data_IF_265166766544
#
_entry.id   IF_265166766544
#
_cell.length_a   1.000
_cell.length_b   1.000
_cell.length_c   1.000
_cell.angle_alpha   90.00
_cell.angle_beta   90.00
_cell.angle_gamma   90.00
#
_symmetry.space_group_name_H-M   'P 1'
#
loop_
_entity.id
_entity.type
_entity.pdbx_description
1 polymer ?
#
# COMPACT_ATOMS: atom_id res chain seq x y z
N UNK A 1 -14.18 6.18 8.67
CA UNK A 1 -12.61 6.02 9.61
C UNK A 1 -11.82 6.24 8.73
N UNK A 2 -10.71 6.47 9.14
CA UNK A 2 -9.68 6.66 7.54
C UNK A 2 -7.94 5.49 8.25
N UNK A 3 -7.57 4.80 7.11
CA UNK A 3 -7.32 3.71 7.50
C UNK A 3 -5.63 3.92 6.41
N UNK A 4 -4.32 4.25 6.59
CA UNK A 4 -3.17 4.46 5.67
C UNK A 4 -2.88 3.13 5.83
N UNK A 5 -2.86 1.63 4.67
CA UNK A 5 -2.03 0.76 4.97
C UNK A 5 -0.35 0.59 3.82
N UNK A 6 0.65 0.47 4.51
CA UNK A 6 1.60 0.35 4.58
C UNK A 6 1.95 -0.98 3.28
N UNK A 7 1.75 -1.17 2.07
CA UNK A 7 1.54 -1.83 0.89
C UNK A 7 2.93 -2.68 1.08
N UNK A 8 3.00 -3.79 0.44
CA UNK A 8 4.01 -4.78 -0.24
C UNK A 8 5.16 -3.62 -1.23
N UNK A 9 6.06 -4.61 -1.56
CA UNK A 9 6.81 -4.02 -2.57
C UNK A 9 6.60 -5.01 -4.14
N UNK A 10 6.17 -5.78 -3.62
CA UNK A 10 6.68 -6.95 -4.53
C UNK A 10 4.56 -7.38 -5.39
N UNK A 11 4.49 -7.72 -6.50
CA UNK A 11 2.85 -7.78 -7.11
C UNK A 11 2.31 -8.77 -6.61
N UNK A 12 2.74 -9.97 -6.24
CA UNK A 12 1.77 -10.89 -5.74
C UNK A 12 1.73 -10.68 -4.51
N UNK A 13 2.28 -10.27 -3.35
CA UNK A 13 1.63 -10.10 -2.26
C UNK A 13 0.91 -8.73 -2.12
N UNK A 14 0.99 -7.78 -3.16
CA UNK A 14 -0.10 -6.36 -3.50
C UNK A 14 -1.08 -7.28 -4.08
N UNK A 15 -1.03 -8.06 -4.97
CA UNK A 15 -2.64 -9.11 -4.94
C UNK A 15 -3.14 -9.46 -3.54
N UNK A 16 -2.08 -10.02 -3.15
CA UNK A 16 -2.78 -11.03 -1.79
C UNK A 16 -3.54 -9.82 -0.53
N UNK A 17 -2.86 -8.60 -0.76
CA UNK A 17 -3.52 -7.43 0.22
C UNK A 17 -4.97 -6.87 -0.11
N UNK A 18 -5.47 -7.11 -1.23
CA UNK A 18 -6.91 -6.82 -1.78
C UNK A 18 -8.17 -7.81 -0.67
N UNK A 19 -7.34 -9.14 -0.28
CA UNK A 19 -8.56 -9.70 0.66
C UNK A 19 -8.38 -8.66 2.31
N UNK A 20 -7.27 -8.32 2.71
CA UNK A 20 -7.52 -7.24 3.84
C UNK A 20 -8.57 -6.05 3.54
N UNK A 21 -8.24 -5.51 2.29
CA UNK A 21 -9.19 -4.36 2.18
C UNK A 21 -11.00 -5.05 1.83
N UNK A 22 -10.98 -5.85 1.59
CA UNK A 22 -12.16 -6.38 1.09
C UNK A 22 -12.74 -6.48 2.41
N UNK A 23 -11.96 -7.52 3.82
CA UNK A 23 -12.48 -8.07 5.00
C UNK A 23 -12.59 -6.54 5.70
N UNK A 24 -11.84 -5.66 5.65
CA UNK A 24 -12.17 -3.85 6.45
C UNK A 24 -13.70 -3.01 5.88
N UNK A 25 -13.84 -3.02 4.23
CA UNK A 25 -14.67 -2.82 3.91
C UNK A 25 -16.07 -3.81 4.35
N UNK A 26 -15.89 -4.46 4.69
CA UNK A 26 -16.86 -5.20 5.11
C UNK A 26 -16.90 -5.08 6.74
N UNK A 27 -15.85 -5.41 7.67
CA UNK A 27 -16.51 -4.52 8.91
C UNK A 27 -16.63 -3.09 8.81
N UNK A 28 -16.37 -2.30 8.36
CA UNK A 28 -16.37 -0.80 8.28
C UNK A 28 -16.79 -0.52 7.05
N UNK A 29 -17.71 -0.44 6.46
CA UNK A 29 -18.37 0.03 5.39
C UNK A 29 -17.84 1.45 4.54
N UNK A 30 -17.94 2.17 5.66
CA UNK A 30 -17.59 3.82 5.55
C UNK A 30 -16.16 4.02 5.74
N UNK A 31 -14.90 3.10 5.66
CA UNK A 31 -14.20 3.41 6.04
C UNK A 31 -13.09 3.46 4.80
N UNK A 32 -12.16 5.16 4.40
CA UNK A 32 -11.48 5.27 3.26
C UNK A 32 -10.21 4.99 3.68
N UNK A 33 -9.69 3.72 2.93
CA UNK A 33 -8.46 3.11 2.06
C UNK A 33 -6.96 3.79 1.60
N UNK A 34 -6.61 4.05 2.21
CA UNK A 34 -5.02 4.54 1.24
C UNK A 34 -4.15 3.92 1.41
N UNK A 35 -3.51 3.72 0.23
CA UNK A 35 -2.65 2.75 0.68
C UNK A 35 -1.35 3.05 -0.27
N UNK A 36 0.13 3.14 1.00
CA UNK A 36 1.61 3.80 0.23
C UNK A 36 1.87 2.27 -0.52
N UNK A 37 2.33 2.45 -1.91
CA UNK A 37 3.24 1.60 -2.42
C UNK A 37 4.18 2.26 -3.24
N UNK A 38 5.00 0.82 -3.82
CA UNK A 38 5.74 1.46 -4.99
C UNK A 38 5.20 2.00 -6.16
N UNK A 39 5.62 3.00 -7.00
CA UNK A 39 5.11 3.11 -8.15
C UNK A 39 4.27 2.78 -8.70
N UNK A 40 5.51 1.12 -9.28
CA UNK A 40 4.91 0.06 -10.33
C UNK A 40 3.49 -1.01 -9.52
N UNK A 41 3.23 -0.58 -8.62
CA UNK A 41 1.91 -0.96 -7.82
C UNK A 41 0.63 -0.48 -8.07
N UNK A 42 0.73 0.95 -8.11
CA UNK A 42 -0.24 1.72 -8.46
C UNK A 42 -1.20 1.53 -9.90
N UNK A 43 -0.76 0.92 -10.75
CA UNK A 43 -1.83 0.38 -11.91
C UNK A 43 -2.41 -0.57 -11.47
N UNK A 44 -1.99 -1.63 -10.44
CA UNK A 44 -2.76 -2.97 -9.80
C UNK A 44 -3.49 -2.06 -8.73
N UNK A 45 -3.31 -1.15 -7.67
CA UNK A 45 -4.07 -0.66 -6.81
C UNK A 45 -5.42 -0.15 -7.45
N UNK A 46 -5.13 0.77 -8.61
CA UNK A 46 -6.23 1.40 -9.28
C UNK A 46 -7.26 0.41 -9.70
N UNK A 47 -7.34 -0.91 -9.98
CA UNK A 47 -7.91 -1.85 -10.22
C UNK A 47 -8.77 -2.13 -9.13
N UNK A 48 -8.34 -1.81 -7.86
CA UNK A 48 -8.80 -2.31 -6.60
C UNK A 48 -9.84 -1.31 -5.89
N UNK A 49 -11.52 -1.16 -6.35
CA UNK A 49 -12.50 -0.44 -5.96
C UNK A 49 -12.57 -0.30 -3.92
N UNK A 50 -11.70 -1.35 -3.46
CA UNK A 50 -11.58 -1.20 -2.06
C UNK A 50 -11.01 0.33 -1.62
N UNK A 51 -10.36 0.75 -2.61
CA UNK A 51 -8.73 1.54 -2.57
C UNK A 51 -9.35 2.77 -3.15
N UNK A 52 -9.35 3.60 -2.17
CA UNK A 52 -9.25 5.36 -2.43
C UNK A 52 -8.44 6.40 -2.60
N UNK A 53 -6.88 5.56 -1.94
CA UNK A 53 -5.57 6.56 -3.17
C UNK A 53 -4.43 5.95 -3.15
N UNK A 54 -3.98 5.33 -4.13
CA UNK A 54 -2.41 4.73 -4.16
C UNK A 54 -1.47 6.12 -3.47
N UNK A 55 -1.09 6.35 -2.57
CA UNK A 55 0.11 7.05 -1.91
C UNK A 55 1.38 6.84 -2.68
N UNK A 56 2.58 7.21 -3.60
CA UNK A 56 3.65 6.79 -4.32
C UNK A 56 4.34 6.55 -2.65
N UNK A 57 5.06 5.31 -2.48
CA UNK A 57 6.11 5.51 -1.29
C UNK A 57 7.04 5.92 -1.77
N UNK A 58 7.81 7.01 -1.07
CA UNK A 58 8.65 7.71 -1.36
C UNK A 58 10.48 7.08 -1.66
N UNK A 59 10.49 5.46 -1.09
CA UNK A 59 11.51 4.89 -1.18
C UNK A 59 11.37 3.72 -2.11
N UNK A 60 12.32 3.39 -2.88
CA UNK A 60 12.60 2.32 -3.71
C UNK A 60 12.45 1.09 -2.64
N UNK A 61 11.95 0.18 -3.44
CA UNK A 61 12.55 -1.53 -2.86
C UNK A 61 13.43 -1.95 -2.46
N UNK A 62 14.07 -2.14 -1.57
CA UNK A 62 15.61 -2.81 -1.07
C UNK A 62 15.93 -1.26 -0.33
N UNK A 63 15.47 -0.28 -0.37
CA UNK A 63 16.55 1.17 0.13
C UNK A 63 15.69 1.15 1.33
N UNK A 64 17.12 0.61 2.45
CA UNK A 64 17.09 1.34 3.77
C UNK A 64 17.52 2.50 3.41
N UNK A 65 17.88 4.01 4.01
CA UNK A 65 18.21 5.19 4.30
C UNK A 65 18.80 5.09 5.18
N UNK A 66 19.74 3.86 5.86
CA UNK A 66 19.99 4.29 7.11
C UNK A 66 21.20 5.09 6.79
N UNK A 67 22.02 6.02 7.73
CA UNK A 67 22.73 6.57 7.59
C UNK A 67 23.82 6.03 8.15
N UNK A 68 25.22 6.22 6.93
CA UNK A 68 26.62 5.52 7.29
C UNK A 68 26.99 6.14 7.98
N UNK A 69 27.36 6.04 8.98
CA UNK A 69 28.56 6.80 9.60
C UNK A 69 29.85 6.51 8.53
N UNK A 70 30.37 7.70 8.51
CA UNK A 70 31.83 7.07 7.91
C UNK A 70 32.83 7.44 8.92
N UNK A 71 33.31 6.44 8.72
CA UNK A 71 34.48 6.07 9.79
C UNK A 71 35.76 6.09 9.08
#
# INVERSE_FOLDING_TARGET
MKILVIGPSWVGDMMMSQSLYRTLKTEYPAADIDVMAPAWCRPLLARMPEVRHAVPMPLGHGFLLLRSVAA
#
